data_IF_299655293790
#
_entry.id   IF_299655293790
#
_cell.length_a   1.000
_cell.length_b   1.000
_cell.length_c   1.000
_cell.angle_alpha   90.00
_cell.angle_beta   90.00
_cell.angle_gamma   90.00
#
_symmetry.space_group_name_H-M   'P 1'
#
loop_
_entity.id
_entity.type
_entity.pdbx_description
1 polymer ?
#
# COMPACT_ATOMS: atom_id res chain seq x y z
N UNK A 1 9.08 -1.17 -3.40
CA UNK A 1 8.97 0.44 -3.19
C UNK A 1 9.12 0.90 -1.66
N UNK A 2 10.17 1.42 -1.57
CA UNK A 2 10.97 1.80 -0.23
C UNK A 2 11.32 3.15 -0.04
N UNK A 3 10.81 3.59 1.32
CA UNK A 3 11.25 4.81 1.21
C UNK A 3 12.29 5.15 1.78
N UNK A 4 13.33 5.80 1.00
CA UNK A 4 14.92 5.26 1.07
C UNK A 4 15.62 6.67 1.95
N UNK A 5 15.17 8.10 1.97
CA UNK A 5 15.73 9.18 2.64
C UNK A 5 14.72 9.81 3.14
N UNK A 6 15.36 10.18 4.68
CA UNK A 6 14.45 10.47 5.12
C UNK A 6 13.73 11.85 4.88
N UNK A 7 12.10 11.74 5.50
CA UNK A 7 11.38 12.81 4.47
C UNK A 7 10.31 11.88 3.58
N UNK A 8 10.82 10.86 2.97
CA UNK A 8 10.17 9.94 1.75
C UNK A 8 9.24 9.39 2.80
N UNK A 9 7.51 9.63 1.59
CA UNK A 9 6.92 9.20 2.18
C UNK A 9 5.71 8.65 1.57
N UNK A 10 4.58 7.97 2.01
CA UNK A 10 3.29 7.44 1.43
C UNK A 10 2.27 7.21 1.89
N UNK A 11 1.04 7.60 1.46
CA UNK A 11 -0.51 7.18 2.60
C UNK A 11 -1.22 6.43 1.70
N UNK A 12 -1.39 5.59 2.55
CA UNK A 12 -2.18 4.16 2.58
C UNK A 12 -3.36 3.84 2.58
N UNK A 13 -4.07 3.23 2.44
CA UNK A 13 -5.42 2.48 3.29
C UNK A 13 -5.19 1.49 3.74
N UNK A 14 -5.37 0.77 4.72
CA UNK A 14 -5.18 -0.81 5.57
C UNK A 14 -6.45 -1.00 5.81
N UNK A 15 -6.80 -2.25 5.70
CA UNK A 15 -7.96 -3.21 6.37
C UNK A 15 -7.49 -3.53 7.55
N UNK A 16 -8.44 -3.36 8.70
CA UNK A 16 -8.24 -4.31 9.81
C UNK A 16 -9.37 -5.24 9.85
N UNK A 17 -9.28 -6.39 9.82
CA UNK A 17 -10.12 -7.61 10.08
C UNK A 17 -11.66 -7.08 10.99
N UNK A 18 -11.13 -6.04 12.02
CA UNK A 18 -12.24 -6.06 12.62
C UNK A 18 -13.19 -4.65 12.59
N UNK A 19 -12.89 -3.62 11.28
CA UNK A 19 -13.31 -2.66 11.46
C UNK A 19 -13.48 -2.64 9.70
N UNK A 20 -15.01 -2.28 9.07
CA UNK A 20 -15.50 -1.89 8.19
C UNK A 20 -14.82 -0.17 7.69
N UNK A 21 -14.00 0.34 8.49
CA UNK A 21 -13.39 1.41 8.23
C UNK A 21 -12.47 1.48 7.56
N UNK A 22 -11.86 2.14 5.85
CA UNK A 22 -10.74 1.94 6.06
C UNK A 22 -9.83 2.91 6.61
N UNK A 23 -8.35 2.41 7.29
CA UNK A 23 -8.02 3.35 8.26
C UNK A 23 -6.78 3.62 6.81
N UNK A 24 -6.76 5.04 7.03
CA UNK A 24 -5.83 6.05 6.56
C UNK A 24 -4.38 6.21 6.52
N UNK A 25 -3.03 6.05 6.49
CA UNK A 25 -1.96 6.03 7.48
C UNK A 25 -1.13 6.52 6.26
N UNK A 26 -0.51 7.35 6.97
CA UNK A 26 0.65 8.27 6.53
C UNK A 26 1.97 7.43 6.67
N UNK A 27 2.58 6.82 5.96
CA UNK A 27 4.05 6.19 6.40
C UNK A 27 5.43 7.38 5.95
N UNK A 28 5.91 7.21 6.63
CA UNK A 28 7.50 8.69 6.77
C UNK A 28 8.62 7.81 6.86
N UNK A 29 9.40 8.37 6.11
CA UNK A 29 10.57 7.58 7.06
C UNK A 29 11.28 8.49 7.80
N UNK A 30 12.06 8.06 8.58
CA UNK A 30 12.82 9.30 9.58
C UNK A 30 14.51 8.41 9.61
N UNK A 31 15.44 9.01 10.48
CA UNK A 31 16.79 8.85 10.24
C UNK A 31 17.08 7.09 10.73
N UNK A 32 15.95 6.52 11.47
CA UNK A 32 16.22 5.22 11.84
C UNK A 32 15.16 4.42 11.32
N UNK A 33 13.90 5.04 11.71
CA UNK A 33 12.89 3.87 11.05
C UNK A 33 11.66 4.22 10.06
N UNK A 34 10.50 3.43 10.09
CA UNK A 34 9.23 3.95 8.95
C UNK A 34 8.46 4.16 10.26
N UNK A 35 7.96 5.78 10.61
CA UNK A 35 7.13 6.32 11.17
C UNK A 35 5.44 5.90 10.60
N UNK A 36 4.45 5.29 11.09
CA UNK A 36 3.30 5.34 10.54
C UNK A 36 2.05 6.13 11.47
N UNK A 37 1.70 7.16 10.98
CA UNK A 37 0.45 8.11 11.57
C UNK A 37 -0.78 7.54 10.76
N UNK A 38 -1.76 7.68 11.60
CA UNK A 38 -2.78 7.42 11.52
C UNK A 38 -4.07 9.02 11.00
N UNK A 39 -4.20 8.93 9.67
CA UNK A 39 -5.10 9.94 9.48
C UNK A 39 -6.38 9.50 9.40
N UNK A 40 -6.61 10.74 10.04
CA UNK A 40 -8.39 10.64 10.37
C UNK A 40 -9.66 11.42 9.12
N UNK A 41 -10.28 10.41 8.79
CA UNK A 41 -11.13 11.20 8.00
C UNK A 41 -12.51 11.72 8.54
N UNK A 42 -12.89 13.15 8.27
CA UNK A 42 -13.80 13.73 8.62
C UNK A 42 -14.81 14.16 7.74
N UNK A 43 -16.49 14.52 8.16
CA UNK A 43 -16.85 14.97 6.89
C UNK A 43 -16.61 16.33 6.62
N UNK A 44 -15.57 17.06 6.78
CA UNK A 44 -14.79 18.20 6.62
C UNK A 44 -13.53 18.13 5.54
N UNK A 45 -13.01 16.56 5.83
CA UNK A 45 -12.01 16.27 5.02
C UNK A 45 -11.11 15.24 5.95
N UNK A 46 -9.45 15.68 6.05
CA UNK A 46 -8.77 14.91 6.59
C UNK A 46 -7.99 15.98 7.64
N UNK A 47 -7.69 15.13 8.85
CA UNK A 47 -7.31 15.15 10.28
C UNK A 47 -5.81 14.85 10.63
N UNK A 48 -4.64 15.58 10.61
CA UNK A 48 -3.86 14.96 11.31
C UNK A 48 -2.84 16.07 12.21
N UNK A 49 -2.44 15.82 13.28
CA UNK A 49 -1.50 16.77 14.19
C UNK A 49 -2.45 17.89 14.39
N UNK A 50 -3.69 17.75 15.36
CA UNK A 50 -5.18 18.61 15.37
C UNK A 50 -5.58 19.72 14.65
N UNK A 51 -4.88 19.50 12.82
CA UNK A 51 -5.51 20.65 12.11
C UNK A 51 -6.32 19.24 10.94
N UNK A 52 -7.35 20.38 10.50
CA UNK A 52 -8.34 19.07 9.30
C UNK A 52 -7.99 20.05 8.03
N UNK A 53 -7.58 19.48 6.98
CA UNK A 53 -7.78 19.70 6.19
C UNK A 53 -8.60 19.28 4.76
N UNK A 54 -9.03 20.25 3.84
CA UNK A 54 -10.11 19.75 3.15
C UNK A 54 -10.04 18.34 2.37
N UNK A 55 -8.84 18.22 2.22
CA UNK A 55 -8.47 17.08 1.31
C UNK A 55 -6.60 16.49 1.71
N UNK A 56 -5.99 15.64 0.87
CA UNK A 56 -4.96 14.90 1.08
C UNK A 56 -3.81 15.62 0.17
N UNK A 57 -4.05 16.41 -0.44
CA UNK A 57 -3.57 17.81 -1.15
C UNK A 57 -2.90 18.62 -0.66
N UNK A 58 -3.68 19.23 0.24
CA UNK A 58 -3.75 20.20 0.85
C UNK A 58 -3.00 20.16 2.33
N UNK A 59 -3.09 19.02 2.71
CA UNK A 59 -2.09 18.08 3.74
C UNK A 59 -0.84 18.14 3.50
N UNK A 60 -0.29 17.71 2.37
CA UNK A 60 0.55 17.35 1.73
C UNK A 60 1.35 18.56 1.73
N UNK A 61 0.94 19.25 0.76
CA UNK A 61 1.47 20.61 0.58
C UNK A 61 1.86 21.64 2.01
N UNK A 62 0.76 21.58 3.15
CA UNK A 62 1.36 21.89 4.37
C UNK A 62 2.12 21.56 5.09
N UNK A 63 2.17 20.13 4.94
CA UNK A 63 3.71 19.57 5.72
C UNK A 63 4.73 18.88 4.66
N UNK A 64 4.99 19.60 4.10
CA UNK A 64 6.28 19.76 2.99
C UNK A 64 6.67 21.20 3.35
N UNK A 65 6.25 22.07 3.86
CA UNK A 65 6.88 22.94 4.87
C UNK A 65 6.67 23.46 6.15
N UNK A 66 5.73 23.05 6.57
CA UNK A 66 5.63 22.76 8.35
C UNK A 66 6.08 21.77 8.62
N UNK A 67 6.63 21.16 9.69
CA UNK A 67 6.41 19.90 10.38
C UNK A 67 5.28 19.32 11.10
N UNK A 68 5.52 18.08 11.36
CA UNK A 68 4.29 17.30 12.11
C UNK A 68 4.91 17.44 13.20
N UNK A 69 4.91 17.75 14.14
CA UNK A 69 4.96 17.78 15.54
C UNK A 69 4.81 16.41 16.34
N UNK A 70 5.37 15.61 16.69
CA UNK A 70 5.06 14.41 16.99
C UNK A 70 5.29 14.42 19.11
N UNK A 71 4.49 14.03 19.79
CA UNK A 71 4.80 13.56 21.33
C UNK A 71 6.29 13.19 21.30
N UNK A 72 6.80 13.99 22.09
CA UNK A 72 8.29 14.24 22.42
C UNK A 72 8.94 14.90 21.80
N UNK A 73 8.75 15.72 20.76
CA UNK A 73 8.98 16.81 20.05
C UNK A 73 9.79 17.11 18.71
N UNK A 74 9.85 15.50 18.23
CA UNK A 74 9.98 15.14 17.06
C UNK A 74 9.37 15.49 15.73
N UNK A 75 10.11 16.47 15.12
CA UNK A 75 9.36 16.86 13.85
C UNK A 75 9.61 15.68 12.48
N UNK A 76 8.38 16.05 11.77
CA UNK A 76 8.09 15.42 10.61
C UNK A 76 7.97 15.70 9.66
N UNK A 77 8.84 16.33 8.28
CA UNK A 77 8.47 17.12 7.00
C UNK A 77 8.44 16.08 5.77
N UNK A 78 7.34 16.51 5.20
CA UNK A 78 6.98 15.69 3.99
C UNK A 78 7.78 16.12 3.05
N UNK A 79 8.62 15.26 2.65
CA UNK A 79 9.78 15.95 1.69
C UNK A 79 9.65 15.24 0.41
N UNK A 80 9.41 13.64 0.04
CA UNK A 80 8.82 13.37 -1.56
C UNK A 80 8.13 12.10 -1.04
N UNK A 81 7.12 12.23 -1.96
CA UNK A 81 6.11 11.22 -2.15
C UNK A 81 6.75 9.78 -2.66
N UNK A 82 6.62 9.14 -2.34
CA UNK A 82 7.34 8.06 -2.88
C UNK A 82 6.11 7.22 -3.95
N UNK A 83 6.02 7.59 -5.20
CA UNK A 83 5.21 6.77 -6.34
C UNK A 83 4.91 5.46 -6.76
N UNK A 84 4.03 5.32 -6.69
CA UNK A 84 3.47 3.48 -6.78
C UNK A 84 4.40 3.18 -7.80
N UNK A 85 4.64 1.62 -7.36
CA UNK A 85 5.66 1.16 -8.57
C UNK A 85 4.93 0.43 -9.93
N UNK A 86 5.18 0.44 -10.59
CA UNK A 86 5.29 -0.27 -11.75
C UNK A 86 4.27 -1.16 -11.84
N UNK A 87 4.29 -2.04 -11.21
CA UNK A 87 3.69 -3.63 -11.04
C UNK A 87 2.34 -3.41 -10.04
N UNK A 88 2.00 -2.14 -9.23
CA UNK A 88 1.33 -1.84 -8.33
C UNK A 88 0.04 -2.16 -8.89
N UNK A 89 -1.25 -2.81 -9.18
CA UNK A 89 -2.10 -2.38 -9.33
C UNK A 89 -3.10 -2.39 -8.52
N UNK A 90 -4.10 -1.74 -8.66
CA UNK A 90 -5.76 -0.87 -7.50
C UNK A 90 -6.66 -2.20 -7.96
N UNK A 91 -7.24 -2.53 -6.89
CA UNK A 91 -8.44 -3.82 -7.23
C UNK A 91 -9.38 -3.39 -8.14
N UNK A 92 -9.82 -2.35 -8.67
CA UNK A 92 -10.16 -1.73 -10.09
C UNK A 92 -9.50 -2.01 -11.31
N UNK A 93 -8.17 -2.25 -11.64
CA UNK A 93 -7.58 -2.86 -12.45
C UNK A 93 -7.43 -4.44 -12.98
N UNK A 94 -8.13 -5.25 -11.75
CA UNK A 94 -8.36 -6.82 -11.80
C UNK A 94 -10.13 -6.81 -11.79
N UNK A 95 -10.29 -8.31 -12.51
CA UNK A 95 -11.51 -8.83 -12.44
C UNK A 95 -11.48 -9.82 -11.97
N UNK A 96 -11.64 -10.55 -11.18
CA UNK A 96 -11.59 -12.15 -10.71
C UNK A 96 -13.04 -12.70 -11.33
N UNK A 97 -12.46 -14.06 -12.10
CA UNK A 97 -13.50 -14.42 -12.49
C UNK A 97 -13.80 -16.35 -11.60
N UNK A 98 -12.79 -17.07 -12.27
CA UNK A 98 -13.05 -18.20 -11.55
C UNK A 98 -11.81 -18.64 -10.77
N UNK A 99 -12.41 -19.58 -9.89
CA UNK A 99 -10.92 -19.57 -9.00
C UNK A 99 -10.32 -21.42 -10.23
N UNK A 100 -8.78 -21.53 -9.94
CA UNK A 100 -8.34 -22.72 -11.13
C UNK A 100 -7.19 -23.34 -9.96
N UNK A 101 -6.84 -22.88 -9.00
CA UNK A 101 -5.91 -23.32 -8.05
C UNK A 101 -6.43 -23.61 -6.45
N UNK A 102 -5.04 -23.71 -5.50
CA UNK A 102 -4.80 -23.74 -4.56
C UNK A 102 -3.70 -24.08 -4.12
N UNK A 103 -3.03 -23.61 -3.29
CA UNK A 103 -1.44 -24.18 -2.88
C UNK A 103 -1.33 -23.38 -1.67
N UNK A 104 -0.36 -23.68 -0.98
CA UNK A 104 0.40 -23.24 0.49
C UNK A 104 -0.02 -22.04 0.93
N UNK A 105 -0.10 -21.21 -0.10
CA UNK A 105 -0.55 -19.32 0.11
C UNK A 105 -1.64 -18.83 0.03
N UNK A 106 -2.27 -20.17 -0.64
CA UNK A 106 -3.86 -19.39 -0.61
C UNK A 106 -4.55 -19.82 -1.82
N UNK A 107 -5.47 -19.01 -2.43
CA UNK A 107 -6.22 -19.59 -3.55
C UNK A 107 -5.44 -18.94 -5.16
N UNK A 108 -5.86 -19.76 -6.26
CA UNK A 108 -5.26 -18.92 -7.26
C UNK A 108 -6.64 -18.87 -8.24
N UNK A 109 -6.80 -17.67 -8.53
CA UNK A 109 -7.97 -17.47 -9.64
C UNK A 109 -7.52 -17.17 -10.82
N UNK A 110 -8.32 -17.45 -12.25
CA UNK A 110 -8.49 -16.63 -13.16
C UNK A 110 -9.10 -15.14 -13.61
N UNK A 111 -8.63 -14.27 -14.06
CA UNK A 111 -9.06 -12.97 -13.82
C UNK A 111 -8.69 -12.70 -15.20
N UNK A 112 -8.94 -11.03 -15.16
CA UNK A 112 -8.36 -10.22 -16.38
C UNK A 112 -8.35 -8.80 -16.03
N UNK A 113 -6.56 -8.21 -16.25
CA UNK A 113 -6.36 -7.05 -16.59
C UNK A 113 -6.67 -6.01 -17.33
N UNK A 114 -8.24 -5.55 -17.07
CA UNK A 114 -8.64 -4.79 -17.30
C UNK A 114 -8.12 -3.24 -18.05
N UNK A 115 -6.91 -2.57 -17.28
CA UNK A 115 -6.10 -1.89 -17.95
C UNK A 115 -5.26 -1.91 -19.24
N UNK A 116 -5.13 -3.71 -19.44
CA UNK A 116 -4.19 -4.53 -20.49
C UNK A 116 -5.21 -5.10 -21.06
N UNK A 117 -6.29 -4.30 -21.62
CA UNK A 117 -7.46 -4.76 -22.92
C UNK A 117 -7.93 -5.96 -22.37
N UNK A 118 -8.45 -6.46 -21.02
CA UNK A 118 -8.78 -7.66 -20.70
C UNK A 118 -8.08 -8.83 -20.47
N UNK A 119 -6.83 -8.82 -20.35
CA UNK A 119 -5.37 -9.98 -20.74
C UNK A 119 -5.92 -10.53 -19.64
N UNK A 120 -5.87 -11.92 -19.87
CA UNK A 120 -5.99 -12.84 -19.34
C UNK A 120 -4.73 -13.18 -18.14
N UNK A 121 -5.26 -13.24 -16.84
CA UNK A 121 -4.21 -13.43 -15.98
C UNK A 121 -4.79 -14.41 -14.81
N UNK A 122 -3.48 -14.79 -13.97
CA UNK A 122 -3.84 -15.76 -13.09
C UNK A 122 -3.94 -14.46 -11.54
N UNK A 123 -4.49 -14.87 -10.48
CA UNK A 123 -4.31 -14.01 -9.34
C UNK A 123 -4.54 -14.60 -7.94
N UNK A 124 -3.37 -14.95 -7.97
CA UNK A 124 -3.13 -15.70 -6.22
C UNK A 124 -3.48 -14.51 -5.47
N UNK A 125 -4.48 -15.37 -4.11
CA UNK A 125 -5.46 -14.38 -3.12
C UNK A 125 -5.13 -15.09 -2.31
N UNK A 126 -4.24 -14.30 -0.78
CA UNK A 126 -3.97 -15.05 0.12
C UNK A 126 -5.45 -15.11 1.07
N UNK A 127 -5.95 -16.58 1.58
CA UNK A 127 -7.32 -16.79 1.78
C UNK A 127 -7.11 -16.59 3.86
N UNK A 128 -8.08 -15.71 3.81
CA UNK A 128 -8.26 -14.54 4.87
C UNK A 128 -8.59 -15.02 6.27
N UNK A 129 -8.33 -16.11 6.40
CA UNK A 129 -8.23 -16.73 8.07
C UNK A 129 -6.87 -16.66 8.96
N UNK A 130 -6.86 -15.66 9.67
CA UNK A 130 -5.75 -15.29 10.74
C UNK A 130 -4.57 -15.13 9.60
N UNK A 131 -4.20 -14.37 8.80
CA UNK A 131 -3.06 -14.17 7.68
C UNK A 131 -1.89 -13.51 8.64
N UNK A 132 -1.28 -14.71 8.83
CA UNK A 132 0.31 -14.30 9.64
C UNK A 132 1.08 -13.17 8.64
N UNK A 133 1.47 -12.45 9.24
CA UNK A 133 2.68 -11.40 8.49
C UNK A 133 3.39 -12.19 7.85
N UNK A 134 4.07 -13.20 8.14
CA UNK A 134 4.73 -13.93 7.62
C UNK A 134 4.47 -15.05 6.17
N UNK A 135 3.04 -14.87 6.07
CA UNK A 135 2.38 -15.11 4.98
C UNK A 135 2.43 -14.94 3.89
N UNK A 136 2.25 -13.40 4.13
CA UNK A 136 1.98 -11.80 3.14
C UNK A 136 3.26 -11.93 3.09
N UNK A 137 4.52 -12.06 3.79
CA UNK A 137 5.62 -11.60 3.19
C UNK A 137 6.50 -12.72 2.25
N UNK A 138 6.28 -13.87 2.59
CA UNK A 138 6.65 -14.93 1.37
C UNK A 138 5.80 -14.76 0.62
N UNK A 139 4.61 -14.48 0.30
CA UNK A 139 3.79 -13.95 -1.19
C UNK A 139 4.56 -12.85 -1.83
N UNK A 140 4.58 -11.60 -1.21
CA UNK A 140 5.47 -10.67 -1.45
C UNK A 140 7.38 -10.88 -1.82
N UNK A 141 7.66 -11.99 -1.60
CA UNK A 141 8.96 -12.17 -1.58
C UNK A 141 9.06 -12.90 -3.28
N UNK A 142 8.02 -14.06 -3.12
CA UNK A 142 8.12 -14.42 -4.44
C UNK A 142 7.42 -13.31 -5.53
N UNK A 143 6.68 -12.71 -5.51
CA UNK A 143 6.41 -11.60 -6.55
C UNK A 143 7.48 -10.92 -6.94
N UNK A 144 8.57 -10.24 -5.72
CA UNK A 144 10.36 -9.88 -6.20
C UNK A 144 11.00 -10.51 -6.68
N UNK A 145 10.77 -11.84 -6.88
CA UNK A 145 11.38 -12.41 -7.48
C UNK A 145 11.20 -13.09 -8.95
N UNK A 146 9.84 -13.20 -8.66
CA UNK A 146 9.23 -12.84 -10.16
C UNK A 146 9.87 -11.79 -11.52
N UNK A 147 9.85 -10.33 -10.39
CA UNK A 147 9.80 -9.27 -11.43
C UNK A 147 11.36 -9.03 -11.74
N UNK A 148 11.94 -9.69 -11.34
CA UNK A 148 13.38 -9.75 -11.57
C UNK A 148 13.63 -10.99 -13.08
N UNK A 149 12.86 -11.63 -12.99
CA UNK A 149 13.36 -12.78 -13.65
C UNK A 149 12.53 -12.59 -15.45
N UNK A 150 12.66 -12.59 -16.53
CA UNK A 150 12.43 -12.69 -17.72
C UNK A 150 12.98 -13.20 -18.47
N UNK A 151 12.60 -14.51 -18.54
CA UNK A 151 12.80 -15.64 -19.52
C UNK A 151 11.56 -16.23 -20.34
N UNK A 152 11.59 -17.00 -21.26
CA UNK A 152 10.56 -18.13 -22.27
C UNK A 152 9.89 -19.08 -21.22
N UNK A 153 11.15 -19.47 -20.18
CA UNK A 153 10.64 -20.49 -19.66
C UNK A 153 9.85 -20.32 -18.05
N UNK A 154 10.18 -19.22 -17.88
CA UNK A 154 9.43 -18.31 -16.60
C UNK A 154 8.42 -17.56 -16.72
N UNK A 155 7.36 -17.84 -15.85
CA UNK A 155 5.82 -17.11 -16.04
C UNK A 155 6.31 -15.88 -15.28
N UNK A 156 5.02 -15.20 -16.18
CA UNK A 156 5.11 -13.55 -15.73
C UNK A 156 3.63 -13.07 -15.50
#
# INVERSE_FOLDING_TARGET
MVALEEGDFLIQSRHTASSYRYRLVLAIRTKDAIKRIDLRRTEHGVRLGGKTFANLKRMVEYYSKEPIVLQGGEELLLKKAVPKGKYQLVHSDVRLLKKIGSGAYGTVYRGMLIRDNNRVIAVKRIDSEGTDDQALAEMMKEARVMQLNEHKHIVK
#
